data_IF_111862963499
#
_entry.id   IF_111862963499
#
_cell.length_a   1.000
_cell.length_b   1.000
_cell.length_c   1.000
_cell.angle_alpha   90.00
_cell.angle_beta   90.00
_cell.angle_gamma   90.00
#
_symmetry.space_group_name_H-M   'P 1'
#
loop_
_entity.id
_entity.type
_entity.pdbx_description
1 polymer ?
#
# COMPACT_ATOMS: atom_id res chain seq x y z
N UNK A 1 -65.21 -71.14 11.71
CA UNK A 1 -63.51 -71.00 11.73
C UNK A 1 -63.55 -70.85 13.40
N UNK A 2 -63.02 -71.12 14.42
CA UNK A 2 -62.14 -70.94 15.14
C UNK A 2 -60.58 -71.23 14.67
N UNK A 3 -60.07 -70.15 15.46
CA UNK A 3 -58.80 -70.87 16.42
C UNK A 3 -57.49 -69.67 16.68
N UNK A 4 -58.60 -69.28 17.97
CA UNK A 4 -57.35 -68.21 18.92
C UNK A 4 -55.90 -68.73 19.15
N UNK A 5 -54.91 -67.94 18.91
CA UNK A 5 -53.25 -68.44 20.05
C UNK A 5 -53.02 -67.16 20.67
N UNK A 6 -52.36 -67.82 21.71
CA UNK A 6 -51.83 -67.58 22.89
C UNK A 6 -50.09 -66.74 23.18
N UNK A 7 -50.17 -66.46 24.18
CA UNK A 7 -48.83 -65.64 24.43
C UNK A 7 -47.67 -66.18 24.83
N UNK A 8 -46.73 -65.51 24.11
CA UNK A 8 -45.12 -65.28 25.11
C UNK A 8 -44.57 -64.70 24.99
N UNK A 9 -44.19 -63.79 26.17
CA UNK A 9 -43.43 -63.06 26.44
C UNK A 9 -41.90 -63.20 26.46
N UNK A 10 -40.68 -62.92 25.54
CA UNK A 10 -39.37 -63.37 25.71
C UNK A 10 -38.79 -61.90 25.98
N UNK A 11 -38.41 -61.53 27.40
CA UNK A 11 -37.30 -61.40 28.06
C UNK A 11 -36.19 -61.42 27.25
N UNK A 12 -35.55 -60.16 27.04
CA UNK A 12 -34.04 -60.23 26.24
C UNK A 12 -34.02 -58.93 27.18
N UNK A 13 -32.58 -59.42 28.15
CA UNK A 13 -32.31 -57.66 28.84
C UNK A 13 -31.40 -57.00 27.96
N UNK A 14 -31.32 -55.54 28.55
CA UNK A 14 -30.75 -54.90 27.83
C UNK A 14 -29.09 -54.66 28.41
N UNK A 15 -28.14 -55.73 28.15
CA UNK A 15 -27.06 -55.79 28.44
C UNK A 15 -26.16 -56.21 27.70
N UNK A 16 -26.25 -56.54 26.00
CA UNK A 16 -24.82 -56.34 25.01
C UNK A 16 -25.22 -55.44 23.63
N UNK A 17 -24.99 -53.92 24.05
CA UNK A 17 -24.65 -53.40 22.96
C UNK A 17 -23.54 -52.61 23.44
N UNK A 18 -22.60 -52.81 24.41
CA UNK A 18 -21.73 -51.91 24.84
C UNK A 18 -20.13 -52.36 24.90
N UNK A 19 -19.81 -52.78 23.50
CA UNK A 19 -17.97 -53.07 23.12
C UNK A 19 -17.81 -53.42 22.02
N UNK A 20 -17.61 -52.19 21.41
CA UNK A 20 -16.76 -51.60 20.65
C UNK A 20 -15.79 -51.26 21.20
N UNK A 21 -14.71 -52.01 21.22
CA UNK A 21 -13.01 -50.97 21.57
C UNK A 21 -12.24 -50.16 20.51
N UNK A 22 -13.30 -49.06 20.15
CA UNK A 22 -12.22 -48.12 19.62
C UNK A 22 -11.33 -47.56 20.73
N UNK A 23 -10.38 -48.29 21.16
CA UNK A 23 -9.17 -47.96 21.57
C UNK A 23 -8.34 -47.48 20.50
N UNK A 24 -8.66 -46.06 19.45
CA UNK A 24 -7.69 -45.60 19.18
C UNK A 24 -6.18 -45.83 19.66
N UNK A 25 -5.51 -46.84 19.53
CA UNK A 25 -4.18 -46.56 20.16
C UNK A 25 -3.62 -45.54 19.43
N UNK A 26 -3.42 -44.08 19.83
CA UNK A 26 -2.17 -43.40 19.36
C UNK A 26 -1.03 -44.16 19.21
N UNK A 27 -1.00 -44.42 17.88
CA UNK A 27 0.84 -44.75 17.45
C UNK A 27 1.81 -44.13 18.32
N UNK A 28 2.52 -43.96 18.88
CA UNK A 28 3.32 -43.00 19.16
C UNK A 28 4.07 -42.43 18.24
N UNK A 29 4.04 -41.34 18.01
CA UNK A 29 4.82 -40.85 16.63
C UNK A 29 5.88 -40.92 16.70
N UNK A 30 6.87 -41.12 15.65
CA UNK A 30 8.26 -41.66 16.10
C UNK A 30 9.25 -40.21 16.80
N UNK A 31 9.48 -40.11 17.82
CA UNK A 31 10.28 -39.58 18.40
C UNK A 31 11.41 -39.19 17.94
N UNK A 32 12.01 -37.94 17.46
CA UNK A 32 13.49 -37.36 17.10
C UNK A 32 13.93 -36.84 18.11
N UNK A 33 14.89 -37.11 18.69
CA UNK A 33 16.02 -36.54 19.55
C UNK A 33 16.88 -35.57 18.46
N UNK A 34 17.17 -33.89 19.69
CA UNK A 34 17.46 -32.84 19.13
C UNK A 34 18.47 -32.19 20.28
N UNK A 35 19.40 -32.13 19.73
CA UNK A 35 20.55 -31.28 20.07
C UNK A 35 20.56 -30.53 20.16
N UNK A 36 20.30 -30.21 18.85
CA UNK A 36 20.35 -28.40 17.92
C UNK A 36 19.35 -27.94 16.97
N UNK A 37 18.96 -27.13 16.82
CA UNK A 37 18.23 -26.74 16.35
C UNK A 37 18.97 -25.22 15.23
N UNK A 38 19.36 -25.34 14.18
CA UNK A 38 20.05 -24.45 13.04
C UNK A 38 19.03 -23.69 12.03
N UNK A 39 18.62 -22.95 11.92
CA UNK A 39 17.55 -21.71 11.18
C UNK A 39 18.38 -21.10 10.66
N UNK A 40 18.20 -21.52 9.24
CA UNK A 40 19.41 -20.77 8.09
C UNK A 40 18.26 -20.28 7.06
N UNK A 41 18.98 -19.37 6.71
CA UNK A 41 18.20 -18.71 5.07
C UNK A 41 17.38 -17.13 5.81
N UNK A 42 17.80 -16.41 7.13
CA UNK A 42 17.30 -15.58 7.81
C UNK A 42 18.07 -14.37 7.03
N UNK A 43 17.64 -13.07 7.47
CA UNK A 43 18.25 -11.80 6.52
C UNK A 43 17.62 -11.04 8.22
N UNK A 44 16.54 -11.28 7.83
CA UNK A 44 15.86 -10.20 8.75
C UNK A 44 15.95 -10.71 10.49
N UNK A 45 15.83 -11.37 11.12
CA UNK A 45 15.72 -11.67 12.25
C UNK A 45 17.30 -12.52 12.45
N UNK A 46 18.06 -11.56 13.82
CA UNK A 46 19.46 -12.31 14.19
C UNK A 46 19.03 -14.36 14.84
N UNK A 47 20.21 -14.82 14.57
CA UNK A 47 20.12 -15.78 15.14
C UNK A 47 20.09 -16.34 16.57
N UNK A 48 19.89 -15.64 17.78
CA UNK A 48 19.79 -15.24 19.02
C UNK A 48 18.50 -14.97 18.76
N UNK A 49 17.58 -13.85 18.18
CA UNK A 49 15.91 -14.45 18.24
C UNK A 49 15.34 -15.64 17.61
N UNK A 50 15.84 -16.04 17.15
CA UNK A 50 15.32 -17.59 16.30
C UNK A 50 15.54 -18.61 17.19
N UNK A 51 16.55 -18.41 18.08
CA UNK A 51 17.00 -19.70 19.21
C UNK A 51 16.44 -19.29 20.56
N UNK A 52 15.51 -18.12 20.69
CA UNK A 52 14.70 -18.45 21.92
C UNK A 52 13.56 -18.90 21.18
N UNK A 53 12.94 -19.22 20.13
CA UNK A 53 11.70 -19.47 19.19
C UNK A 53 11.76 -21.65 19.56
N UNK A 54 13.05 -21.53 19.09
CA UNK A 54 13.94 -23.10 19.25
C UNK A 54 14.06 -23.41 21.09
N UNK A 55 14.55 -23.10 21.38
CA UNK A 55 15.07 -23.43 23.27
C UNK A 55 14.16 -24.41 23.37
N UNK A 56 12.75 -24.03 23.38
CA UNK A 56 11.74 -25.32 24.43
C UNK A 56 11.79 -26.56 23.77
N UNK A 57 12.39 -26.63 22.72
CA UNK A 57 12.67 -28.02 21.90
C UNK A 57 14.09 -28.87 21.73
N UNK A 58 14.91 -28.25 22.76
CA UNK A 58 16.28 -28.37 22.81
C UNK A 58 16.33 -29.66 23.66
N UNK A 59 17.30 -29.99 23.51
CA UNK A 59 17.44 -31.73 24.20
C UNK A 59 16.25 -32.62 24.97
N UNK A 60 15.30 -32.40 23.93
CA UNK A 60 14.44 -33.83 24.37
C UNK A 60 14.23 -34.48 23.11
N UNK A 61 13.10 -35.46 23.16
CA UNK A 61 12.60 -36.09 21.92
C UNK A 61 11.43 -35.34 21.54
N UNK A 62 11.33 -35.03 20.03
CA UNK A 62 10.60 -34.41 19.70
C UNK A 62 9.22 -35.24 18.51
N UNK A 63 8.37 -35.05 18.36
CA UNK A 63 7.73 -35.63 17.15
C UNK A 63 7.75 -34.33 16.05
N UNK A 64 7.66 -34.76 14.63
CA UNK A 64 7.29 -34.30 13.46
C UNK A 64 6.45 -33.15 13.59
N UNK A 65 5.33 -33.00 14.02
CA UNK A 65 4.26 -32.37 14.48
C UNK A 65 5.02 -30.84 15.09
N UNK A 66 6.21 -31.32 16.33
CA UNK A 66 6.33 -30.08 16.80
C UNK A 66 7.46 -29.20 16.35
N UNK A 67 8.11 -29.75 15.03
CA UNK A 67 8.83 -29.14 14.74
C UNK A 67 8.64 -28.02 13.57
N UNK A 68 7.20 -28.95 12.98
CA UNK A 68 6.72 -27.96 12.36
C UNK A 68 6.17 -26.96 12.76
N UNK A 69 5.11 -27.27 13.84
CA UNK A 69 4.64 -26.38 14.73
C UNK A 69 5.98 -24.91 14.77
N UNK A 70 7.15 -25.72 14.96
CA UNK A 70 8.61 -24.52 15.17
C UNK A 70 8.46 -23.77 14.24
N UNK A 71 8.80 -24.36 12.46
CA UNK A 71 8.45 -23.64 11.27
C UNK A 71 7.14 -22.72 11.20
N UNK A 72 6.32 -23.51 11.56
CA UNK A 72 4.79 -22.25 11.37
C UNK A 72 5.18 -20.91 12.58
N UNK A 73 5.86 -20.90 13.85
CA UNK A 73 5.70 -20.27 14.47
C UNK A 73 6.93 -19.10 13.55
N UNK A 74 7.91 -19.53 13.49
CA UNK A 74 9.06 -18.58 12.84
C UNK A 74 8.29 -17.82 11.76
N UNK A 75 7.56 -18.69 10.84
CA UNK A 75 7.25 -18.14 9.96
C UNK A 75 5.51 -17.33 9.93
N UNK A 76 5.11 -17.53 11.39
CA UNK A 76 4.19 -16.22 11.64
C UNK A 76 4.79 -15.35 12.11
N UNK A 77 6.04 -15.38 12.94
CA UNK A 77 7.16 -14.35 13.01
C UNK A 77 7.28 -13.36 12.35
N UNK A 78 7.46 -13.83 11.30
CA UNK A 78 7.78 -12.95 9.80
C UNK A 78 6.59 -12.23 9.15
N UNK A 79 5.40 -13.05 9.35
CA UNK A 79 4.29 -12.34 8.77
C UNK A 79 3.68 -11.43 9.34
N UNK A 80 3.99 -11.22 11.00
CA UNK A 80 3.52 -10.41 11.68
C UNK A 80 4.40 -9.19 11.52
N UNK A 81 5.74 -8.93 11.14
CA UNK A 81 6.58 -8.02 10.60
C UNK A 81 6.77 -7.59 9.65
N UNK A 82 5.45 -8.13 8.52
CA UNK A 82 5.22 -7.62 7.28
C UNK A 82 5.51 -8.83 5.55
N UNK A 83 6.30 -9.57 6.50
CA UNK A 83 7.36 -10.14 5.12
C UNK A 83 6.08 -11.58 5.05
N UNK A 84 4.84 -11.08 4.16
CA UNK A 84 3.74 -11.96 4.17
C UNK A 84 4.30 -13.52 2.94
N UNK A 85 5.16 -13.26 2.17
CA UNK A 85 6.13 -14.42 1.20
C UNK A 85 6.64 -15.04 1.46
N UNK A 86 7.13 -14.82 3.14
CA UNK A 86 8.73 -15.62 3.45
C UNK A 86 7.95 -16.38 4.33
N UNK A 87 8.55 -17.78 4.65
CA UNK A 87 8.10 -18.96 5.25
C UNK A 87 9.38 -19.80 5.40
N UNK A 88 9.40 -20.36 6.83
CA UNK A 88 10.32 -21.48 7.40
C UNK A 88 9.44 -22.84 6.90
N UNK A 89 10.42 -23.78 6.31
CA UNK A 89 10.12 -25.04 6.09
C UNK A 89 10.89 -25.92 6.71
N UNK A 90 11.02 -27.12 7.51
CA UNK A 90 11.74 -27.92 7.49
C UNK A 90 12.32 -28.78 6.01
N UNK A 91 13.25 -29.06 5.76
CA UNK A 91 13.67 -29.49 4.49
C UNK A 91 13.02 -30.96 4.78
N UNK A 92 12.49 -32.02 3.49
CA UNK A 92 12.30 -33.26 3.77
C UNK A 92 13.41 -34.04 3.17
N UNK A 93 14.68 -33.67 2.78
CA UNK A 93 16.11 -34.28 2.00
C UNK A 93 16.90 -34.60 3.56
N UNK A 94 16.60 -33.89 4.32
CA UNK A 94 17.63 -33.25 5.32
C UNK A 94 17.95 -35.07 6.50
N UNK A 95 19.06 -34.83 6.59
CA UNK A 95 19.21 -36.30 7.35
C UNK A 95 19.46 -35.90 9.15
N UNK A 96 18.39 -36.69 9.39
CA UNK A 96 18.50 -36.31 10.76
C UNK A 96 18.95 -37.74 11.83
N UNK A 97 20.45 -37.71 11.99
CA UNK A 97 21.50 -38.85 12.38
C UNK A 97 21.87 -38.27 13.81
N UNK A 98 22.40 -37.32 13.76
CA UNK A 98 23.44 -36.45 14.60
C UNK A 98 22.12 -35.92 15.87
N UNK A 99 21.37 -35.79 16.23
CA UNK A 99 20.27 -34.78 16.47
C UNK A 99 19.89 -33.30 16.35
N UNK A 100 20.99 -32.86 15.28
CA UNK A 100 20.79 -31.36 14.50
C UNK A 100 19.92 -31.43 13.83
N UNK A 101 19.24 -30.56 13.82
CA UNK A 101 18.02 -30.29 12.75
C UNK A 101 17.87 -28.61 12.16
N UNK A 102 17.72 -28.72 10.62
CA UNK A 102 17.57 -27.60 10.05
C UNK A 102 16.22 -27.36 9.72
N UNK A 103 16.37 -26.02 10.31
CA UNK A 103 15.00 -25.36 9.80
C UNK A 103 15.67 -24.11 8.46
N UNK A 104 15.09 -23.89 7.50
CA UNK A 104 15.40 -23.58 5.81
C UNK A 104 14.60 -21.93 6.17
N UNK A 105 14.76 -20.87 6.37
CA UNK A 105 13.77 -19.69 5.58
C UNK A 105 13.68 -19.64 4.24
N UNK A 106 12.81 -19.47 3.59
CA UNK A 106 12.93 -19.04 2.47
C UNK A 106 12.20 -17.45 2.57
N UNK A 107 13.38 -16.27 2.57
CA UNK A 107 12.24 -15.42 2.79
C UNK A 107 11.86 -14.74 1.20
N UNK A 108 10.80 -14.20 1.02
CA UNK A 108 10.02 -13.90 -0.30
C UNK A 108 10.84 -12.71 -0.85
N UNK A 109 10.72 -12.69 -2.56
CA UNK A 109 11.24 -11.48 -2.84
C UNK A 109 10.29 -11.63 -4.35
N UNK A 110 10.08 -10.03 -4.64
CA UNK A 110 9.12 -9.73 -5.75
C UNK A 110 9.93 -9.73 -7.06
N UNK A 111 9.54 -11.00 -8.00
CA UNK A 111 10.52 -11.01 -9.06
C UNK A 111 10.24 -9.97 -10.31
N UNK A 112 8.52 -9.62 -10.40
CA UNK A 112 8.45 -8.53 -11.05
C UNK A 112 7.14 -7.42 -10.95
N UNK A 113 6.75 -6.55 -11.63
CA UNK A 113 5.55 -5.62 -11.34
C UNK A 113 4.63 -5.43 -12.47
N UNK A 114 3.98 -5.83 -12.83
CA UNK A 114 3.03 -6.43 -13.87
C UNK A 114 1.78 -4.94 -13.80
N UNK A 115 2.30 -3.87 -14.04
CA UNK A 115 1.13 -3.18 -14.22
C UNK A 115 0.33 -3.25 -15.71
N UNK A 116 -1.15 -2.87 -15.96
CA UNK A 116 -1.51 -2.71 -16.83
C UNK A 116 -2.73 -1.53 -16.64
N UNK A 117 -3.55 -0.86 -17.84
CA UNK A 117 -4.57 0.00 -17.76
C UNK A 117 -5.85 -0.78 -17.80
N UNK A 118 -7.05 -0.51 -16.89
CA UNK A 118 -8.06 -0.95 -17.06
C UNK A 118 -8.77 -0.54 -18.48
N UNK A 119 -8.71 0.31 -18.43
CA UNK A 119 -9.34 1.18 -19.67
C UNK A 119 -8.67 1.96 -20.75
N UNK A 120 -8.68 2.34 -21.83
CA UNK A 120 -8.21 3.11 -22.93
C UNK A 120 -7.55 4.56 -22.21
N UNK A 121 -6.70 5.35 -21.97
CA UNK A 121 -6.16 6.37 -21.07
C UNK A 121 -4.34 6.98 -21.87
N UNK A 122 -3.97 7.74 -21.15
CA UNK A 122 -2.53 8.16 -21.23
C UNK A 122 -1.87 8.12 -20.49
N UNK A 123 -2.35 7.75 -19.35
CA UNK A 123 -1.73 8.08 -18.08
C UNK A 123 -0.30 6.08 -18.43
N UNK A 124 1.16 6.94 -18.28
CA UNK A 124 1.87 5.72 -18.64
C UNK A 124 1.95 4.67 -17.62
N UNK A 125 1.70 3.74 -17.87
CA UNK A 125 2.17 2.33 -16.70
C UNK A 125 3.51 1.96 -16.14
N UNK A 126 4.81 2.93 -16.80
CA UNK A 126 5.49 3.40 -16.06
C UNK A 126 5.75 4.47 -14.85
N UNK A 127 4.72 4.87 -14.78
CA UNK A 127 4.41 6.11 -13.48
C UNK A 127 3.97 5.14 -12.58
N UNK A 128 3.15 4.29 -12.31
CA UNK A 128 2.76 3.10 -11.68
C UNK A 128 3.69 2.48 -11.24
N UNK A 129 4.22 1.98 -12.07
CA UNK A 129 5.20 0.62 -11.95
C UNK A 129 6.62 1.18 -11.52
N UNK A 130 7.27 2.54 -11.31
CA UNK A 130 8.26 3.27 -11.13
C UNK A 130 7.86 3.81 -9.03
N UNK A 131 6.90 3.77 -9.13
CA UNK A 131 6.57 4.56 -7.89
C UNK A 131 6.32 3.58 -7.04
N UNK A 132 5.29 2.04 -7.80
CA UNK A 132 5.65 1.12 -6.87
C UNK A 132 7.16 0.16 -6.11
N UNK A 133 8.02 0.46 -7.57
CA UNK A 133 9.58 -0.25 -7.83
C UNK A 133 10.24 0.95 -6.39
N UNK A 134 9.72 1.86 -5.78
CA UNK A 134 10.37 2.45 -4.62
C UNK A 134 10.15 1.90 -3.74
N UNK A 135 9.35 1.05 -3.13
CA UNK A 135 8.98 0.29 -2.00
C UNK A 135 9.33 -1.62 -1.94
N UNK A 136 10.02 -1.73 -3.21
CA UNK A 136 10.50 -3.26 -2.88
C UNK A 136 11.67 -3.23 -2.33
N UNK A 137 11.79 -4.09 -1.61
CA UNK A 137 12.89 -4.53 -0.50
C UNK A 137 13.13 -6.04 -0.72
N UNK A 138 14.09 -6.66 -0.59
CA UNK A 138 14.39 -7.74 -0.50
C UNK A 138 15.34 -8.28 0.90
N UNK A 139 14.77 -8.89 1.79
CA UNK A 139 12.99 -9.50 1.35
C UNK A 139 11.68 -8.99 1.43
N UNK A 140 10.59 -8.91 0.49
CA UNK A 140 10.06 -8.35 0.19
C UNK A 140 9.55 -8.09 1.85
N UNK A 141 8.64 -7.07 1.51
CA UNK A 141 7.99 -6.63 3.26
C UNK A 141 6.64 -5.94 2.78
N UNK A 142 5.12 -6.47 2.78
CA UNK A 142 4.23 -5.47 2.03
C UNK A 142 3.72 -4.20 2.68
N UNK A 143 3.84 -4.30 3.85
CA UNK A 143 3.46 -2.83 4.37
C UNK A 143 3.78 -1.51 3.41
N UNK A 144 5.49 -1.94 2.85
CA UNK A 144 6.11 -0.85 2.17
C UNK A 144 4.82 -0.89 0.66
N UNK A 145 4.50 -2.07 0.20
CA UNK A 145 3.81 -1.76 -1.24
C UNK A 145 2.25 -1.23 -1.10
N UNK A 146 2.25 -1.84 -0.03
CA UNK A 146 0.45 -1.09 0.67
C UNK A 146 0.48 0.18 1.05
N UNK A 147 1.35 0.96 1.54
CA UNK A 147 1.81 2.20 1.88
C UNK A 147 2.05 3.05 0.34
N UNK A 148 2.59 2.67 -0.64
CA UNK A 148 3.06 3.18 -2.18
C UNK A 148 1.22 2.90 -2.60
N UNK A 149 0.69 1.78 -2.60
CA UNK A 149 -0.57 1.87 -2.75
C UNK A 149 -1.49 2.90 -2.70
N UNK A 150 -1.32 2.64 -1.36
CA UNK A 150 -2.48 4.02 -0.22
C UNK A 150 -1.96 5.32 -1.50
N UNK A 151 -1.23 5.97 -1.24
CA UNK A 151 -0.28 6.84 -2.34
C UNK A 151 -0.68 7.07 -3.33
N UNK A 152 -0.88 6.09 -4.38
CA UNK A 152 -1.28 6.04 -5.51
C UNK A 152 -2.99 5.98 -5.45
N UNK A 153 -3.45 5.43 -4.45
CA UNK A 153 -4.93 5.51 -5.06
C UNK A 153 -5.53 6.97 -4.29
N UNK A 154 -4.61 8.05 -3.66
CA UNK A 154 -4.89 9.00 -3.08
C UNK A 154 -4.20 10.45 -4.52
N UNK A 155 -3.82 9.60 -5.43
CA UNK A 155 -3.15 10.11 -7.21
C UNK A 155 -4.35 11.12 -7.07
N UNK A 156 -4.72 12.39 -7.43
CA UNK A 156 -6.53 12.61 -8.42
C UNK A 156 -5.78 12.07 -10.23
N UNK A 157 -4.59 11.56 -10.37
CA UNK A 157 -4.42 11.00 -11.72
C UNK A 157 -4.85 9.78 -11.88
N UNK A 158 -5.14 9.15 -10.45
CA UNK A 158 -5.80 7.49 -10.53
C UNK A 158 -7.52 7.52 -10.07
N UNK A 159 -8.42 6.64 -10.72
CA UNK A 159 -9.90 6.55 -9.90
C UNK A 159 -9.99 5.66 -9.59
N UNK A 160 -9.46 4.21 -10.23
CA UNK A 160 -9.51 2.69 -9.14
C UNK A 160 -7.79 2.36 -9.72
N UNK A 161 -7.63 1.54 -8.50
CA UNK A 161 -5.98 1.09 -7.99
C UNK A 161 -6.60 -0.41 -7.63
N UNK A 162 -6.32 -1.13 -8.20
CA UNK A 162 -6.38 -3.22 -7.43
C UNK A 162 -5.01 -3.62 -7.71
N UNK A 163 -4.61 -4.18 -6.64
CA UNK A 163 -3.29 -4.85 -6.92
C UNK A 163 -3.46 -6.39 -6.16
N UNK A 164 -2.38 -7.35 -6.93
CA UNK A 164 -3.01 -8.92 -6.32
C UNK A 164 -1.53 -9.42 -6.52
N UNK A 165 -1.24 -10.21 -5.52
CA UNK A 165 0.26 -10.97 -5.45
C UNK A 165 -0.39 -12.47 -6.15
N UNK A 166 0.58 -12.70 -6.99
CA UNK A 166 0.48 -14.17 -7.17
C UNK A 166 1.99 -14.67 -7.37
N UNK A 167 1.97 -16.10 -7.13
CA UNK A 167 3.28 -17.07 -7.19
C UNK A 167 4.31 -16.99 -8.18
N UNK A 168 5.83 -16.65 -8.07
CA UNK A 168 6.53 -16.46 -9.27
C UNK A 168 6.74 -17.68 -9.50
N UNK A 169 8.26 -17.90 -10.36
CA UNK A 169 8.83 -19.31 -11.44
C UNK A 169 9.16 -19.87 -10.25
N UNK A 170 9.79 -19.53 -8.84
CA UNK A 170 10.57 -20.09 -8.11
C UNK A 170 10.11 -19.59 -6.75
N UNK A 171 10.58 -20.71 -6.21
CA UNK A 171 10.25 -20.38 -4.57
C UNK A 171 10.26 -19.71 -3.67
N UNK A 172 9.92 -18.31 -2.96
CA UNK A 172 9.68 -17.46 -2.62
C UNK A 172 9.88 -16.01 -3.62
N UNK A 173 9.76 -16.22 -4.87
CA UNK A 173 9.34 -15.47 -5.57
C UNK A 173 8.02 -15.03 -5.80
N UNK A 174 7.54 -13.67 -5.87
CA UNK A 174 6.10 -13.42 -6.12
C UNK A 174 5.85 -12.25 -7.09
N UNK A 175 4.69 -11.90 -8.25
CA UNK A 175 4.58 -11.41 -8.86
C UNK A 175 3.85 -10.19 -8.49
N UNK A 176 3.84 -9.02 -8.60
CA UNK A 176 2.57 -8.04 -8.38
C UNK A 176 2.18 -7.84 -9.72
N UNK A 177 0.70 -7.98 -9.69
CA UNK A 177 -0.53 -7.44 -10.45
C UNK A 177 -0.56 -6.83 -10.43
N UNK A 178 -1.07 -5.39 -11.19
CA UNK A 178 -1.46 -3.98 -10.93
C UNK A 178 -2.30 -3.51 -11.88
N UNK A 179 -3.63 -3.24 -11.92
CA UNK A 179 -4.39 -2.56 -12.74
C UNK A 179 -4.89 -1.64 -12.02
N UNK A 180 -5.23 -0.57 -12.98
CA UNK A 180 -5.45 0.88 -12.53
C UNK A 180 -6.54 1.61 -13.46
N UNK A 181 -6.76 2.37 -13.16
CA UNK A 181 -8.20 3.72 -14.15
C UNK A 181 -7.85 4.72 -14.18
N UNK A 182 -7.74 5.10 -15.18
CA UNK A 182 -7.29 6.96 -15.17
C UNK A 182 -8.43 7.38 -15.04
N UNK A 183 -8.08 8.52 -14.23
CA UNK A 183 -9.16 9.58 -13.46
C UNK A 183 -9.18 10.60 -14.86
N UNK A 184 -10.90 11.26 -14.56
CA UNK A 184 -11.12 12.10 -16.04
C UNK A 184 -9.98 13.36 -15.93
N UNK A 185 -9.45 13.58 -17.58
CA UNK A 185 -7.86 14.53 -17.87
C UNK A 185 -8.77 16.44 -17.06
N UNK A 186 -10.43 16.30 -17.63
CA UNK A 186 -10.42 17.56 -17.15
C UNK A 186 -11.89 17.86 -15.90
N UNK A 187 -11.40 19.01 -15.34
CA UNK A 187 -12.43 19.50 -14.38
C UNK A 187 -12.38 20.73 -14.73
N UNK A 188 -13.71 21.40 -14.39
CA UNK A 188 -13.92 22.84 -14.07
C UNK A 188 -14.83 22.90 -12.81
N UNK A 189 -14.27 23.53 -11.78
CA UNK A 189 -14.50 24.53 -10.83
C UNK A 189 -15.11 25.83 -11.01
N UNK A 190 -16.71 26.02 -10.33
CA UNK A 190 -16.59 27.81 -10.30
C UNK A 190 -17.33 27.99 -8.76
N UNK A 191 -16.71 29.36 -8.31
CA UNK A 191 -17.05 29.75 -7.10
C UNK A 191 -17.53 30.78 -6.79
N UNK A 192 -18.72 31.25 -5.96
CA UNK A 192 -19.00 32.45 -5.66
C UNK A 192 -19.25 32.55 -3.84
N UNK A 193 -18.95 33.75 -3.99
CA UNK A 193 -18.75 33.73 -1.84
C UNK A 193 -18.37 35.45 -1.62
N UNK A 194 -18.60 35.98 -0.28
CA UNK A 194 -18.75 37.25 -0.31
C UNK A 194 -17.18 37.37 0.76
N UNK A 195 -16.08 36.38 0.43
CA UNK A 195 -14.82 36.96 1.34
C UNK A 195 -13.71 38.15 0.98
N UNK A 196 -14.14 38.70 -0.63
CA UNK A 196 -14.07 39.95 -0.73
C UNK A 196 -13.39 41.00 0.18
N UNK A 197 -12.66 41.89 -0.60
CA UNK A 197 -12.11 42.86 0.09
C UNK A 197 -13.11 44.61 0.03
N UNK A 198 -13.07 44.55 1.12
CA UNK A 198 -13.91 46.02 1.02
C UNK A 198 -13.65 47.12 0.38
N UNK A 199 -12.13 47.58 -0.01
CA UNK A 199 -11.57 48.24 -1.03
C UNK A 199 -11.76 48.51 -2.24
N UNK A 200 -12.32 46.80 -2.29
CA UNK A 200 -12.26 46.43 -3.79
C UNK A 200 -13.56 45.70 -4.58
N UNK A 201 -14.11 45.29 -3.24
CA UNK A 201 -15.42 44.90 -3.76
C UNK A 201 -15.32 43.42 -2.67
N UNK A 202 -16.59 43.08 -2.24
CA UNK A 202 -17.04 41.98 -1.24
C UNK A 202 -17.36 40.29 -2.23
N UNK A 203 -17.80 40.82 -3.14
CA UNK A 203 -18.53 39.52 -3.61
C UNK A 203 -17.35 38.90 -4.98
N UNK A 204 -17.12 38.12 -4.68
CA UNK A 204 -16.33 37.17 -5.68
C UNK A 204 -16.67 35.74 -6.05
N UNK A 205 -16.34 36.08 -7.46
CA UNK A 205 -16.75 34.79 -8.13
C UNK A 205 -15.29 34.25 -8.78
N UNK A 206 -15.11 33.08 -9.46
CA UNK A 206 -14.05 32.19 -9.78
C UNK A 206 -14.51 30.89 -10.63
N UNK A 207 -13.66 30.59 -11.68
CA UNK A 207 -13.30 29.91 -12.62
C UNK A 207 -12.33 29.14 -12.71
N UNK A 208 -12.00 28.00 -12.02
CA UNK A 208 -11.25 27.25 -11.95
C UNK A 208 -10.67 25.70 -13.03
N UNK A 209 -10.46 26.14 -14.31
CA UNK A 209 -10.36 24.84 -14.85
C UNK A 209 -9.07 24.18 -14.95
N UNK A 210 -9.01 22.95 -14.59
CA UNK A 210 -8.14 21.86 -15.05
C UNK A 210 -7.47 20.90 -15.47
N UNK A 211 -6.58 20.69 -16.02
CA UNK A 211 -6.40 19.36 -17.43
C UNK A 211 -5.27 18.95 -16.51
N UNK A 212 -5.06 17.58 -16.37
CA UNK A 212 -4.43 16.29 -16.12
C UNK A 212 -3.73 15.85 -16.70
N UNK A 213 -2.41 14.88 -17.00
CA UNK A 213 -2.02 14.28 -17.31
C UNK A 213 -1.92 14.59 -19.27
N UNK A 214 -1.62 15.96 -19.36
CA UNK A 214 -0.97 15.81 -20.76
C UNK A 214 -0.54 15.46 -21.57
N UNK A 215 0.43 15.33 -20.90
CA UNK A 215 2.14 14.43 -21.64
C UNK A 215 2.16 12.78 -20.91
N UNK A 216 1.39 11.84 -20.64
CA UNK A 216 1.41 10.57 -20.40
C UNK A 216 1.82 10.38 -19.13
N UNK A 217 3.30 11.70 -18.33
CA UNK A 217 3.53 11.70 -17.03
C UNK A 217 3.06 12.03 -16.08
N UNK A 218 1.83 12.89 -16.04
CA UNK A 218 1.47 12.67 -14.80
C UNK A 218 1.26 14.23 -14.45
N UNK A 219 1.64 15.15 -15.79
CA UNK A 219 1.36 16.61 -15.78
C UNK A 219 0.04 16.80 -15.16
N UNK A 220 0.18 18.46 -14.74
CA UNK A 220 -1.24 19.20 -14.37
C UNK A 220 -1.05 20.90 -14.81
N UNK A 221 -2.02 21.14 -15.81
CA UNK A 221 -2.22 22.40 -15.99
C UNK A 221 -3.29 22.96 -15.21
N UNK A 222 -3.48 23.93 -14.51
CA UNK A 222 -4.46 24.64 -13.58
C UNK A 222 -4.54 26.42 -13.89
N UNK A 223 -5.84 26.68 -14.32
CA UNK A 223 -6.32 27.72 -14.50
C UNK A 223 -7.05 28.50 -13.31
N UNK A 224 -6.55 29.64 -12.59
CA UNK A 224 -7.54 30.02 -12.21
C UNK A 224 -8.04 31.60 -12.65
N UNK A 225 -9.13 31.76 -12.27
CA UNK A 225 -9.51 33.14 -12.77
C UNK A 225 -10.77 33.76 -11.59
N UNK A 226 -10.99 35.27 -10.95
CA UNK A 226 -11.23 35.59 -10.01
C UNK A 226 -11.28 36.67 -9.83
N UNK A 227 -12.74 37.41 -9.90
CA UNK A 227 -13.23 38.85 -9.93
C UNK A 227 -13.77 38.96 -8.24
N UNK A 228 -13.66 39.90 -7.35
CA UNK A 228 -13.57 40.51 -6.65
C UNK A 228 -13.92 42.04 -7.08
N UNK A 229 -15.44 42.59 -6.86
CA UNK A 229 -15.59 44.05 -7.59
C UNK A 229 -15.10 44.63 -8.73
N UNK A 230 -14.26 45.19 -8.17
CA UNK A 230 -12.90 46.01 -8.92
C UNK A 230 -11.48 45.38 -9.18
N UNK A 231 -11.54 44.14 -8.59
CA UNK A 231 -10.01 43.68 -8.93
C UNK A 231 -10.31 42.15 -9.83
N UNK A 232 -9.67 41.92 -10.40
CA UNK A 232 -9.26 40.99 -11.41
C UNK A 232 -7.98 39.78 -11.08
N UNK A 233 -7.69 39.03 -11.17
CA UNK A 233 -6.58 38.09 -10.62
C UNK A 233 -6.59 36.87 -11.63
N UNK A 234 -6.14 36.41 -12.02
CA UNK A 234 -5.66 34.96 -12.78
C UNK A 234 -4.53 34.82 -12.92
N UNK A 235 -4.22 33.46 -12.40
CA UNK A 235 -2.70 32.35 -12.77
C UNK A 235 -3.37 31.36 -13.40
N UNK A 236 -2.37 30.78 -13.91
CA UNK A 236 -1.68 29.90 -14.79
C UNK A 236 -0.70 28.62 -13.98
N UNK A 237 -1.22 27.54 -13.55
CA UNK A 237 0.49 26.77 -12.84
C UNK A 237 0.33 25.20 -13.99
N UNK A 238 1.67 25.12 -14.33
CA UNK A 238 1.74 23.98 -15.04
C UNK A 238 2.72 23.21 -13.87
N UNK A 239 2.45 21.95 -13.90
CA UNK A 239 3.09 21.06 -12.44
C UNK A 239 3.52 19.94 -13.76
N UNK A 240 5.10 20.06 -13.36
CA UNK A 240 5.93 18.55 -14.23
C UNK A 240 6.30 17.50 -13.04
N UNK A 241 5.92 16.36 -12.90
CA UNK A 241 6.95 15.76 -12.40
C UNK A 241 8.13 14.96 -12.92
N UNK A 242 8.96 15.23 -12.15
CA UNK A 242 10.26 14.95 -12.27
C UNK A 242 10.72 13.02 -11.93
N UNK A 243 10.53 12.75 -11.07
CA UNK A 243 11.06 11.47 -10.28
C UNK A 243 9.61 10.44 -9.50
N UNK A 244 9.53 9.17 -9.53
CA UNK A 244 8.74 8.68 -8.95
C UNK A 244 8.86 8.57 -7.54
N UNK A 245 10.09 9.46 -6.88
CA UNK A 245 9.14 9.74 -5.26
C UNK A 245 8.71 11.35 -5.24
N UNK A 246 7.94 11.42 -6.12
CA UNK A 246 6.86 12.61 -6.06
C UNK A 246 8.00 14.21 -6.40
N UNK A 247 8.81 14.26 -6.82
CA UNK A 247 9.31 15.22 -6.98
C UNK A 247 8.76 16.05 -7.66
N UNK A 248 8.33 17.62 -7.93
CA UNK A 248 7.79 18.15 -8.78
C UNK A 248 9.01 19.38 -9.43
N UNK A 249 8.45 19.95 -10.70
CA UNK A 249 8.95 21.47 -11.10
C UNK A 249 7.01 22.12 -11.58
N UNK A 250 7.63 23.06 -10.81
CA UNK A 250 6.17 23.94 -10.66
C UNK A 250 6.27 25.45 -11.34
N UNK A 251 5.92 25.61 -12.58
CA UNK A 251 6.08 27.34 -13.36
C UNK A 251 4.61 27.63 -12.92
N UNK A 252 4.66 28.96 -12.61
CA UNK A 252 3.45 29.70 -12.46
C UNK A 252 3.28 30.87 -12.62
N UNK A 253 2.11 31.26 -13.11
CA UNK A 253 2.28 32.89 -13.77
C UNK A 253 1.20 33.55 -13.26
N UNK A 254 1.17 34.45 -12.37
CA UNK A 254 0.02 35.32 -11.82
C UNK A 254 0.04 36.58 -12.44
N UNK A 255 -1.42 36.92 -12.67
CA UNK A 255 -1.49 38.63 -13.34
C UNK A 255 -2.74 39.17 -12.60
N UNK A 256 -2.80 40.43 -11.89
CA UNK A 256 -3.58 40.59 -10.87
C UNK A 256 -3.49 42.19 -11.20
N UNK A 257 -4.94 42.95 -11.26
CA UNK A 257 -5.42 44.44 -11.79
C UNK A 257 -6.14 44.75 -10.54
N UNK A 258 -6.09 45.77 -10.31
CA UNK A 258 -7.22 46.07 -8.64
C UNK A 258 -7.23 47.94 -8.85
N UNK A 259 -8.57 48.26 -8.63
CA UNK A 259 -8.90 49.64 -8.02
C UNK A 259 -8.93 49.98 -6.99
N UNK A 260 -9.00 50.42 -6.06
CA UNK A 260 -9.44 51.46 -4.63
C UNK A 260 -10.34 52.01 -4.91
N UNK A 261 -11.52 51.92 -4.68
CA UNK A 261 -12.80 52.19 -4.05
C UNK A 261 -13.96 52.32 -3.26
N UNK A 262 -13.17 52.31 -2.37
CA UNK A 262 -13.27 52.93 -0.71
C UNK A 262 -13.18 54.05 -0.10
N UNK A 263 -14.33 55.35 -0.14
CA UNK A 263 -14.01 56.22 0.49
C UNK A 263 -12.93 56.21 1.57
N UNK A 264 -12.46 57.46 1.92
CA UNK A 264 -12.04 58.70 0.64
C UNK A 264 -11.29 58.46 -0.52
N UNK A 265 -10.20 57.39 -0.43
CA UNK A 265 -9.48 57.00 -1.58
C UNK A 265 -10.14 56.88 -2.88
N UNK A 266 -11.25 56.41 -3.23
CA UNK A 266 -12.10 56.44 -4.16
C UNK A 266 -11.71 57.63 -5.18
N UNK A 267 -11.69 58.68 -4.74
CA UNK A 267 -11.08 60.50 -5.37
C UNK A 267 -9.50 60.26 -5.78
N UNK A 268 -8.79 59.41 -5.34
CA UNK A 268 -7.38 59.22 -5.90
C UNK A 268 -7.12 58.46 -7.17
N UNK A 269 -7.99 57.39 -7.27
CA UNK A 269 -8.21 56.70 -8.70
C UNK A 269 -6.66 55.82 -8.64
N UNK A 270 -6.35 55.37 -7.41
CA UNK A 270 -5.55 54.34 -7.20
C UNK A 270 -5.55 52.79 -7.64
N UNK A 271 -5.07 52.59 -8.91
CA UNK A 271 -4.78 51.30 -9.12
C UNK A 271 -3.55 50.64 -9.79
N UNK A 272 -3.30 49.49 -9.03
CA UNK A 272 -2.38 48.61 -9.32
C UNK A 272 -2.31 47.47 -10.03
N UNK A 273 -1.10 47.48 -10.74
CA UNK A 273 -0.95 46.34 -11.80
C UNK A 273 0.37 45.16 -11.17
N UNK A 274 -0.02 43.84 -11.32
CA UNK A 274 0.97 43.31 -10.85
C UNK A 274 1.37 41.30 -11.85
N UNK A 275 2.19 41.24 -12.31
CA UNK A 275 2.73 40.25 -13.20
C UNK A 275 3.63 39.57 -12.52
N UNK A 276 3.69 38.29 -11.70
CA UNK A 276 4.10 37.59 -11.13
C UNK A 276 5.06 36.24 -11.95
N UNK A 277 5.93 35.58 -11.97
CA UNK A 277 6.41 34.57 -12.90
C UNK A 277 7.21 33.96 -11.70
N UNK A 278 6.71 32.81 -10.88
CA UNK A 278 7.71 31.60 -10.24
C UNK A 278 7.90 30.51 -10.69
N UNK A 279 9.16 29.87 -10.82
CA UNK A 279 9.80 28.94 -10.63
C UNK A 279 9.85 27.86 -9.61
N UNK A 280 9.28 26.89 -9.31
CA UNK A 280 9.62 26.40 -7.94
C UNK A 280 10.25 25.24 -7.83
N UNK A 281 10.52 24.16 -7.16
CA UNK A 281 11.30 23.03 -7.57
C UNK A 281 10.42 22.42 -5.94
N UNK A 282 10.04 21.19 -5.84
CA UNK A 282 9.89 20.23 -4.66
C UNK A 282 10.25 18.84 -4.56
N UNK A 283 11.04 18.72 -3.65
CA UNK A 283 11.55 16.83 -3.63
C UNK A 283 10.60 16.41 -2.07
N UNK A 284 10.07 15.41 -2.46
CA UNK A 284 9.60 14.17 -0.76
C UNK A 284 11.14 13.63 -1.04
N UNK A 285 11.25 13.91 0.46
CA UNK A 285 12.89 12.85 1.08
C UNK A 285 11.80 11.43 1.79
N UNK A 286 11.13 12.22 2.58
CA UNK A 286 10.39 10.88 3.63
C UNK A 286 8.66 10.98 2.79
N UNK A 287 7.76 9.93 2.51
CA UNK A 287 6.76 9.91 2.01
C UNK A 287 5.98 8.73 1.97
N UNK A 288 4.73 9.03 3.27
CA UNK A 288 4.59 7.85 3.20
C UNK A 288 2.30 8.13 3.14
N UNK A 289 1.40 7.21 3.46
CA UNK A 289 0.37 8.09 3.74
C UNK A 289 -0.44 8.55 5.09
N UNK A 290 0.86 8.97 5.76
CA UNK A 290 0.39 9.36 6.93
C UNK A 290 1.86 10.45 7.23
N UNK A 291 2.44 10.82 6.92
CA UNK A 291 3.79 11.17 6.79
C UNK A 291 4.37 11.99 5.69
N UNK A 292 4.86 13.36 5.48
CA UNK A 292 5.53 13.91 4.16
C UNK A 292 6.77 14.56 4.87
N UNK A 293 7.74 14.81 4.50
CA UNK A 293 9.07 15.48 4.63
C UNK A 293 9.59 16.31 3.17
N UNK A 294 9.44 16.99 2.73
CA UNK A 294 9.89 17.52 1.76
C UNK A 294 10.89 18.94 1.86
N UNK A 295 11.39 19.42 0.73
CA UNK A 295 12.25 20.66 0.52
C UNK A 295 11.90 21.08 -0.76
N UNK A 296 11.42 22.71 -0.91
CA UNK A 296 11.17 22.94 -1.47
C UNK A 296 12.44 24.40 -1.88
N UNK A 297 12.51 24.86 -2.95
CA UNK A 297 13.33 25.51 -3.61
C UNK A 297 12.26 26.67 -5.11
N UNK A 298 12.40 27.75 -4.76
CA UNK A 298 11.47 28.67 -5.48
C UNK A 298 12.14 30.34 -5.89
N UNK A 299 12.01 30.31 -7.27
CA UNK A 299 12.49 31.70 -7.65
C UNK A 299 11.35 32.41 -7.77
N UNK A 300 10.65 33.11 -7.61
CA UNK A 300 9.96 34.91 -8.12
C UNK A 300 10.57 35.68 -8.38
N UNK A 301 9.85 36.36 -9.22
CA UNK A 301 10.04 37.77 -10.05
C UNK A 301 8.64 38.53 -10.49
N UNK A 302 8.38 39.35 -9.59
CA UNK A 302 7.72 40.31 -9.64
C UNK A 302 7.50 41.95 -10.57
N UNK A 303 7.15 42.10 -11.41
CA UNK A 303 6.81 43.01 -11.91
C UNK A 303 5.73 43.91 -11.79
N UNK A 304 5.62 45.29 -10.86
CA UNK A 304 4.55 46.18 -10.65
C UNK A 304 4.63 47.13 -12.34
#
# INVERSE_FOLDING_TARGET
MAYAYWCVPVSASEDELDRIPLSKQAEAEPAIPVKQIKVTGSTVFTEEQLNQLSAPLLNRSVTLEELQELASKITKLYQEQGYITSRAILPADQNINDGEIAIQVIEGKLERIDVKRDEPGRLSENYVRDRLTQAVTVPLNFARIEDELQLLRNDPLIADIKANLSAGEGSGNSILEVTYKEANFFSLGAQFDTYGNSATGIYRFGVTPQLTNLSGLGDRLLGNYTRSGNADSFNINYQIPLNPKGGTLDLSLAVGQNAITEPPFDLLNIRTDSKTYELSYRQPFVRSPREEFALSFGLSDRAK
#
